data_IF_185530092410
#
_entry.id   IF_185530092410
#
_cell.length_a   1.000
_cell.length_b   1.000
_cell.length_c   1.000
_cell.angle_alpha   90.00
_cell.angle_beta   90.00
_cell.angle_gamma   90.00
#
_symmetry.space_group_name_H-M   'P 1'
#
loop_
_entity.id
_entity.type
_entity.pdbx_description
1 polymer ?
#
# COMPACT_ATOMS: atom_id res chain seq x y z
N UNK A 1 8.14 14.80 9.75
CA UNK A 1 7.84 13.94 10.47
C UNK A 1 5.97 13.70 11.23
N UNK A 2 6.06 12.33 11.54
CA UNK A 2 4.55 11.84 11.91
C UNK A 2 4.96 11.47 13.47
N UNK A 3 4.80 12.31 14.51
CA UNK A 3 5.43 11.88 15.48
C UNK A 3 4.56 11.11 16.47
N UNK A 4 3.03 11.14 16.09
CA UNK A 4 2.22 10.47 16.96
C UNK A 4 1.55 9.41 16.06
N UNK A 5 2.42 8.51 15.04
CA UNK A 5 2.11 7.62 13.93
C UNK A 5 2.94 6.51 14.23
N UNK A 6 2.31 5.12 14.06
CA UNK A 6 3.03 3.99 14.87
C UNK A 6 2.53 2.74 14.00
N UNK A 7 3.79 1.99 14.10
CA UNK A 7 4.45 0.67 12.90
C UNK A 7 4.27 -0.39 13.51
N UNK A 8 3.65 -2.08 13.64
CA UNK A 8 3.61 -2.86 13.74
C UNK A 8 3.87 -3.54 12.53
N UNK A 9 5.30 -3.87 11.51
CA UNK A 9 5.42 -4.62 11.01
C UNK A 9 6.13 -6.15 10.74
N UNK A 10 5.58 -7.17 9.97
CA UNK A 10 5.61 -8.30 10.39
C UNK A 10 5.68 -9.52 9.10
N UNK A 11 7.34 -9.61 9.17
CA UNK A 11 6.90 -10.70 7.64
C UNK A 11 7.88 -12.05 8.19
N UNK A 12 6.90 -12.76 7.87
CA UNK A 12 7.62 -14.50 7.97
C UNK A 12 8.41 -15.42 7.31
N UNK A 13 9.64 -15.40 7.13
CA UNK A 13 9.67 -16.77 5.51
C UNK A 13 9.98 -18.15 6.14
N UNK A 14 9.99 -18.31 7.62
CA UNK A 14 11.16 -19.35 7.69
C UNK A 14 9.41 -20.48 8.71
N UNK A 15 9.03 -21.59 8.03
CA UNK A 15 8.38 -22.31 8.79
C UNK A 15 8.22 -23.52 8.63
N UNK A 16 9.01 -24.59 9.89
CA UNK A 16 9.48 -25.98 10.29
C UNK A 16 8.54 -26.79 9.13
N UNK A 17 7.30 -26.38 9.51
CA UNK A 17 6.50 -27.29 9.15
C UNK A 17 5.35 -27.29 8.20
N UNK A 18 5.29 -25.77 7.61
CA UNK A 18 4.69 -25.20 6.25
C UNK A 18 5.38 -25.02 5.19
N UNK A 19 6.59 -25.03 5.08
CA UNK A 19 7.22 -24.59 3.91
C UNK A 19 7.80 -23.38 4.14
N UNK A 20 9.21 -22.84 3.22
CA UNK A 20 9.20 -21.71 3.58
C UNK A 20 8.87 -20.48 2.73
N UNK A 21 9.02 -19.39 2.65
CA UNK A 21 8.78 -18.67 1.65
C UNK A 21 9.66 -17.73 1.46
N UNK A 22 10.08 -16.76 0.48
CA UNK A 22 10.95 -15.94 0.03
C UNK A 22 11.27 -14.48 0.41
N UNK A 23 9.92 -13.94 0.08
CA UNK A 23 9.53 -12.62 -0.04
C UNK A 23 8.63 -11.72 1.40
N UNK A 24 8.43 -12.37 2.04
CA UNK A 24 7.59 -11.38 3.71
C UNK A 24 8.46 -10.95 4.16
N UNK A 25 9.48 -11.42 4.51
CA UNK A 25 10.44 -10.69 5.19
C UNK A 25 11.25 -9.33 4.27
N UNK A 26 11.55 -9.45 2.99
CA UNK A 26 11.71 -8.63 2.32
C UNK A 26 10.58 -7.24 2.25
N UNK A 27 9.20 -8.24 2.10
CA UNK A 27 8.27 -7.05 1.85
C UNK A 27 8.13 -6.30 3.42
N UNK A 28 8.12 -7.03 4.48
CA UNK A 28 8.11 -6.15 5.71
C UNK A 28 9.10 -5.14 6.19
N UNK A 29 10.75 -5.72 5.49
CA UNK A 29 11.66 -4.44 5.88
C UNK A 29 11.21 -3.19 4.49
N UNK A 30 10.98 -3.84 3.31
CA UNK A 30 10.39 -2.55 2.33
C UNK A 30 9.40 -1.58 2.43
N UNK A 31 8.52 -2.40 3.60
CA UNK A 31 7.34 -1.28 3.91
C UNK A 31 7.62 -0.73 5.60
N UNK A 32 8.69 -1.17 6.42
CA UNK A 32 9.45 -0.44 6.89
C UNK A 32 10.27 0.87 6.99
N UNK A 33 10.86 0.66 5.79
CA UNK A 33 11.58 1.46 5.26
C UNK A 33 10.74 2.86 4.09
N UNK A 34 9.80 2.17 4.24
CA UNK A 34 8.69 3.52 3.48
C UNK A 34 8.17 4.27 4.32
N UNK A 35 7.81 3.60 5.65
CA UNK A 35 7.36 3.80 6.94
C UNK A 35 8.05 4.97 7.34
N UNK A 36 9.29 4.90 7.74
CA UNK A 36 9.93 5.70 8.02
C UNK A 36 10.72 7.14 6.97
N UNK A 37 10.66 6.74 6.11
CA UNK A 37 10.82 7.43 4.84
C UNK A 37 10.47 9.04 5.26
N UNK A 38 10.99 10.06 4.88
CA UNK A 38 10.17 11.31 5.07
C UNK A 38 9.61 11.77 3.89
N UNK A 39 9.98 11.00 2.54
CA UNK A 39 8.84 11.12 1.67
C UNK A 39 7.99 9.75 1.67
N UNK A 40 8.20 8.77 2.47
CA UNK A 40 6.83 7.66 2.79
C UNK A 40 5.94 8.28 4.04
N UNK A 41 6.28 7.58 4.94
CA UNK A 41 5.39 7.40 6.27
C UNK A 41 5.52 8.63 7.27
N UNK A 42 7.06 9.04 7.03
CA UNK A 42 7.43 10.03 8.01
C UNK A 42 7.32 9.45 9.59
N UNK A 43 7.35 8.34 9.58
CA UNK A 43 6.91 7.97 10.90
C UNK A 43 8.31 7.37 11.96
N UNK A 44 8.45 8.46 12.88
CA UNK A 44 9.91 8.08 13.80
C UNK A 44 10.40 6.58 13.78
N UNK A 45 11.65 6.33 13.75
CA UNK A 45 11.84 4.76 13.60
C UNK A 45 11.50 4.26 15.13
N UNK A 46 11.38 4.81 15.88
CA UNK A 46 11.33 4.08 17.44
C UNK A 46 9.68 3.83 17.70
N UNK A 47 8.94 4.50 17.00
CA UNK A 47 7.17 4.22 16.49
C UNK A 47 7.56 2.67 15.85
N UNK A 48 8.02 1.83 15.14
CA UNK A 48 7.98 1.17 14.65
C UNK A 48 8.77 0.10 14.82
N UNK A 49 7.49 -1.03 15.22
CA UNK A 49 8.30 -2.31 15.51
C UNK A 49 8.25 -3.27 14.32
N UNK A 50 9.46 -4.01 13.75
CA UNK A 50 9.58 -4.76 13.09
C UNK A 50 9.75 -6.35 13.71
N UNK A 51 9.51 -6.98 13.30
CA UNK A 51 9.09 -8.42 13.71
C UNK A 51 9.54 -9.67 12.70
N UNK A 52 10.34 -10.35 12.56
CA UNK A 52 11.14 -10.85 11.30
C UNK A 52 11.49 -12.19 12.09
N UNK A 53 11.91 -13.54 11.58
CA UNK A 53 12.28 -14.84 12.04
C UNK A 53 14.12 -14.42 12.32
N UNK A 54 14.48 -14.90 13.68
CA UNK A 54 15.51 -14.61 13.83
C UNK A 54 16.66 -15.51 13.23
N UNK A 55 17.73 -15.01 13.00
CA UNK A 55 18.98 -15.66 12.48
C UNK A 55 20.03 -16.27 12.93
N UNK A 56 20.49 -17.69 13.02
CA UNK A 56 19.85 -18.56 12.30
C UNK A 56 17.96 -19.07 12.90
N UNK A 57 17.15 -19.35 11.34
CA UNK A 57 16.35 -19.81 12.19
C UNK A 57 15.92 -21.09 12.26
N UNK A 58 15.36 -21.37 13.42
CA UNK A 58 15.03 -22.36 13.81
C UNK A 58 14.71 -23.49 13.52
N UNK A 59 14.84 -25.01 13.51
CA UNK A 59 14.95 -25.95 12.89
C UNK A 59 13.60 -27.01 13.16
N UNK A 60 13.40 -26.65 14.37
CA UNK A 60 11.95 -26.79 15.38
C UNK A 60 11.07 -26.13 15.26
N UNK A 61 9.54 -26.45 14.85
CA UNK A 61 8.44 -25.51 15.42
C UNK A 61 8.49 -25.17 16.87
N UNK A 62 8.58 -25.98 17.79
CA UNK A 62 8.28 -25.56 19.27
C UNK A 62 9.69 -24.14 19.42
N UNK A 63 10.86 -24.35 18.56
CA UNK A 63 12.02 -23.14 19.08
C UNK A 63 12.13 -21.85 17.89
N UNK A 64 10.55 -22.10 17.25
CA UNK A 64 10.21 -21.09 15.89
C UNK A 64 10.04 -19.89 16.33
N UNK A 65 10.25 -18.73 15.87
CA UNK A 65 9.90 -17.68 16.15
C UNK A 65 9.82 -16.58 14.56
N UNK A 66 8.99 -15.54 14.68
CA UNK A 66 7.83 -15.26 16.14
C UNK A 66 7.24 -16.06 16.09
N UNK A 67 6.32 -15.78 17.61
CA UNK A 67 4.86 -16.62 18.13
C UNK A 67 3.94 -15.33 18.09
N UNK A 68 3.18 -15.91 18.10
CA UNK A 68 2.13 -14.82 18.74
C UNK A 68 2.66 -14.29 19.84
N UNK A 69 3.35 -14.50 21.12
CA UNK A 69 3.60 -13.98 21.97
C UNK A 69 4.65 -12.53 21.63
N UNK A 70 5.37 -12.43 20.89
CA UNK A 70 6.01 -11.56 20.22
C UNK A 70 4.82 -10.23 19.57
N UNK A 71 4.14 -10.89 18.90
CA UNK A 71 3.04 -9.87 18.16
C UNK A 71 2.04 -9.20 19.27
N UNK A 72 1.29 -10.29 20.16
CA UNK A 72 0.59 -9.72 21.42
C UNK A 72 1.20 -8.38 22.50
N UNK A 73 2.90 -8.82 22.37
CA UNK A 73 3.65 -8.06 23.48
C UNK A 73 3.90 -6.31 22.41
N UNK A 74 3.66 -6.60 21.22
CA UNK A 74 4.00 -5.40 20.22
C UNK A 74 2.66 -4.65 20.44
N UNK A 75 1.40 -5.53 20.43
CA UNK A 75 0.36 -4.39 20.46
C UNK A 75 0.10 -4.10 21.89
N UNK A 76 0.66 -4.61 22.70
CA UNK A 76 0.53 -4.61 24.52
C UNK A 76 0.89 -3.41 24.76
N UNK A 77 1.77 -2.96 24.12
CA UNK A 77 2.54 -1.75 24.38
C UNK A 77 2.04 -0.70 24.21
N UNK A 78 1.29 -0.74 23.05
CA UNK A 78 0.58 0.68 22.40
C UNK A 78 -1.09 0.37 23.41
N UNK A 79 -1.28 -0.23 23.67
CA UNK A 79 -2.48 -0.66 24.84
C UNK A 79 -1.86 0.34 26.43
N UNK A 80 -0.65 -0.34 26.49
CA UNK A 80 -0.22 0.55 27.91
C UNK A 80 0.17 1.90 27.97
N UNK A 81 0.44 2.41 26.28
CA UNK A 81 0.89 3.48 26.11
C UNK A 81 -0.68 4.28 26.48
N UNK A 82 -1.90 4.16 25.61
CA UNK A 82 -2.93 4.41 26.06
C UNK A 82 -3.31 4.70 27.09
N UNK A 83 -2.80 4.28 28.09
CA UNK A 83 -3.49 4.09 29.50
C UNK A 83 -2.64 4.88 30.41
N UNK A 84 -1.40 5.59 29.53
CA UNK A 84 -0.72 6.69 30.43
C UNK A 84 -1.15 7.69 30.85
N UNK A 85 -0.87 8.07 31.58
CA UNK A 85 -2.05 9.29 32.46
C UNK A 85 -1.81 10.54 31.78
N UNK A 86 -3.11 11.14 31.83
CA UNK A 86 -3.44 12.31 30.96
C UNK A 86 -3.50 12.32 29.33
N UNK A 87 -3.15 10.35 29.05
CA UNK A 87 -3.80 10.61 27.77
C UNK A 87 -5.63 9.99 27.25
N UNK A 88 -6.08 9.59 28.41
CA UNK A 88 -7.72 8.98 28.33
C UNK A 88 -7.74 8.16 27.32
N UNK A 89 -7.16 7.29 26.76
CA UNK A 89 -7.34 6.21 26.47
C UNK A 89 -7.01 6.71 24.79
N UNK A 90 -6.11 7.45 24.75
CA UNK A 90 -5.61 7.19 22.92
C UNK A 90 -4.02 7.28 23.09
N UNK A 91 -3.65 6.60 22.23
CA UNK A 91 -2.15 5.96 21.80
C UNK A 91 -1.34 7.15 21.21
N UNK A 92 -2.06 7.70 19.49
CA UNK A 92 -1.50 8.34 18.84
C UNK A 92 -2.45 8.78 17.43
N UNK A 93 -1.80 9.28 16.82
CA UNK A 93 -3.06 9.67 14.93
C UNK A 93 -2.81 8.28 14.49
N UNK A 94 -2.10 7.83 14.03
CA UNK A 94 -1.91 6.18 13.20
C UNK A 94 -1.38 5.09 13.19
N UNK A 95 -2.20 4.25 13.23
CA UNK A 95 -1.20 2.80 13.80
C UNK A 95 -1.38 2.41 12.40
N UNK A 96 -0.21 1.44 11.99
CA UNK A 96 -0.24 0.94 10.47
C UNK A 96 0.31 -0.75 11.21
N UNK A 97 -0.57 -1.76 10.30
CA UNK A 97 -0.38 -2.87 10.84
C UNK A 97 0.03 -3.67 9.51
N UNK A 98 1.15 -4.49 9.14
CA UNK A 98 1.33 -4.77 8.43
C UNK A 98 1.95 -6.54 8.69
N UNK A 99 1.02 -7.27 8.29
CA UNK A 99 1.45 -8.77 8.19
C UNK A 99 1.61 -9.58 6.74
N UNK A 100 2.75 -10.59 6.64
CA UNK A 100 3.42 -11.27 5.61
C UNK A 100 3.95 -12.10 5.79
N UNK A 101 3.21 -13.35 5.12
CA UNK A 101 3.31 -14.69 5.18
C UNK A 101 2.37 -15.68 4.47
N UNK A 102 2.65 -17.12 5.78
CA UNK A 102 1.88 -18.07 5.16
C UNK A 102 0.44 -17.49 5.75
N UNK A 103 -0.49 -17.67 4.97
CA UNK A 103 -1.96 -17.36 5.76
C UNK A 103 -3.06 -17.97 5.30
N UNK A 104 -4.56 -18.17 5.96
CA UNK A 104 -5.84 -18.73 5.60
C UNK A 104 -6.85 -17.75 6.23
N UNK A 105 -8.49 -17.81 5.72
CA UNK A 105 -8.93 -17.23 5.64
C UNK A 105 -10.23 -18.10 7.23
N UNK A 106 -10.10 -17.18 8.55
CA UNK A 106 -11.34 -17.82 9.29
C UNK A 106 -12.60 -17.38 8.12
N UNK A 107 -13.45 -17.08 7.97
CA UNK A 107 -14.13 -16.56 7.38
C UNK A 107 -14.25 -15.41 6.09
N UNK A 108 -15.24 -15.33 5.26
CA UNK A 108 -15.24 -14.63 3.59
C UNK A 108 -14.09 -13.37 3.89
N UNK A 109 -14.37 -12.69 5.30
CA UNK A 109 -14.01 -11.34 5.34
C UNK A 109 -12.63 -11.05 5.64
N UNK A 110 -12.34 -11.86 6.98
CA UNK A 110 -11.21 -11.99 7.60
C UNK A 110 -9.67 -13.07 6.53
N UNK A 111 -8.75 -12.40 7.20
CA UNK A 111 -7.27 -13.12 6.84
C UNK A 111 -6.89 -13.21 8.22
N UNK A 112 -5.84 -14.18 8.39
CA UNK A 112 -4.90 -14.96 9.40
C UNK A 112 -3.38 -14.83 8.92
N UNK A 113 -2.66 -14.65 9.49
CA UNK A 113 -1.19 -14.67 9.36
C UNK A 113 -1.09 -15.85 10.42
N UNK A 114 -0.44 -17.23 10.11
CA UNK A 114 0.09 -18.56 10.65
C UNK A 114 1.53 -17.63 11.30
N UNK A 115 1.81 -17.92 12.73
CA UNK A 115 3.31 -17.42 13.26
C UNK A 115 4.15 -19.16 12.92
N UNK A 116 5.25 -18.56 13.06
CA UNK A 116 6.48 -19.71 12.68
C UNK A 116 6.73 -20.92 13.33
N UNK A 117 6.43 -21.06 14.57
CA UNK A 117 5.58 -22.17 15.33
C UNK A 117 4.30 -22.78 14.89
N UNK A 118 3.60 -22.46 14.03
CA UNK A 118 2.16 -22.65 12.76
C UNK A 118 2.61 -24.21 12.10
N UNK A 119 1.64 -25.05 12.48
CA UNK A 119 1.90 -26.11 11.54
C UNK A 119 0.27 -26.70 11.19
N UNK A 120 0.49 -27.86 10.16
CA UNK A 120 -0.74 -28.48 9.51
C UNK A 120 -1.92 -28.65 10.58
N UNK A 121 -1.45 -29.02 12.41
CA UNK A 121 -2.57 -29.27 13.04
C UNK A 121 -2.18 -28.40 14.35
N UNK A 122 -1.46 -27.50 14.48
CA UNK A 122 -0.77 -25.78 15.11
C UNK A 122 -1.43 -25.26 14.81
N UNK A 123 -2.92 -25.23 13.86
CA UNK A 123 -3.02 -23.67 13.04
C UNK A 123 -3.40 -22.75 14.21
N UNK A 124 -3.79 -23.32 15.30
CA UNK A 124 -4.45 -22.27 16.17
C UNK A 124 -3.05 -21.41 16.97
N UNK A 125 -1.73 -21.33 16.19
CA UNK A 125 -0.69 -19.97 16.01
C UNK A 125 -0.90 -19.24 15.60
N UNK A 126 -1.83 -18.36 15.40
CA UNK A 126 -1.69 -17.16 14.40
C UNK A 126 -2.57 -15.88 14.86
N UNK A 127 -2.82 -14.89 14.40
CA UNK A 127 -2.96 -13.26 14.24
C UNK A 127 -4.05 -13.37 13.12
N UNK A 128 -5.32 -13.10 13.78
CA UNK A 128 -6.58 -12.19 12.54
C UNK A 128 -5.95 -10.95 12.78
N UNK A 129 -5.82 -10.68 11.83
CA UNK A 129 -5.16 -8.83 11.31
C UNK A 129 -6.29 -8.23 11.80
N UNK A 130 -7.92 -8.63 10.84
CA UNK A 130 -8.58 -7.45 11.20
C UNK A 130 -9.31 -7.32 12.66
N UNK A 131 -9.44 -8.75 13.46
CA UNK A 131 -9.81 -8.45 14.58
C UNK A 131 -9.13 -7.43 15.69
N UNK A 132 -7.53 -7.77 15.46
CA UNK A 132 -6.73 -6.93 15.83
C UNK A 132 -6.60 -5.26 15.56
N UNK A 133 -6.72 -5.24 13.83
CA UNK A 133 -7.33 -3.92 13.65
C UNK A 133 -8.47 -3.15 14.51
N UNK A 134 -9.58 -4.19 14.16
CA UNK A 134 -10.80 -3.41 14.81
C UNK A 134 -10.88 -3.07 15.91
N UNK A 135 -10.24 -3.72 17.24
CA UNK A 135 -9.71 -3.65 18.62
C UNK A 135 -9.48 -2.49 18.69
N UNK A 136 -8.40 -1.90 18.29
CA UNK A 136 -7.62 -0.44 18.68
C UNK A 136 -8.92 0.88 17.78
N UNK A 137 -9.33 0.06 16.51
CA UNK A 137 -10.48 1.07 16.05
C UNK A 137 -11.44 1.18 17.14
N UNK A 138 -12.31 -0.02 17.42
CA UNK A 138 -13.35 0.72 18.54
C UNK A 138 -12.72 0.63 20.06
N UNK A 139 -11.54 0.66 20.90
CA UNK A 139 -11.51 1.77 21.40
C UNK A 139 -10.93 2.82 21.76
N UNK A 140 -10.36 3.20 20.17
CA UNK A 140 -10.64 4.77 19.74
C UNK A 140 -9.28 5.01 20.20
N UNK A 141 -7.87 4.29 20.72
CA UNK A 141 -6.64 4.64 20.69
C UNK A 141 -6.28 5.08 19.14
N UNK A 142 -6.58 4.76 18.31
CA UNK A 142 -6.06 6.16 16.90
C UNK A 142 -6.88 6.44 16.64
N UNK A 143 -6.79 7.44 16.28
CA UNK A 143 -7.76 8.64 14.62
C UNK A 143 -7.58 7.57 13.74
N UNK A 144 -6.96 6.80 13.04
CA UNK A 144 -6.26 6.07 11.90
C UNK A 144 -5.70 4.52 12.34
N UNK A 145 -6.74 3.90 11.56
CA UNK A 145 -6.07 2.19 11.54
C UNK A 145 -5.80 2.08 10.36
N UNK A 146 -4.15 1.30 10.09
CA UNK A 146 -4.78 0.72 8.63
C UNK A 146 -3.91 -0.92 8.51
N UNK A 147 -4.46 -1.20 8.08
CA UNK A 147 -4.26 -2.81 8.10
C UNK A 147 -3.73 -3.28 6.37
N UNK A 148 -2.88 -3.74 6.41
CA UNK A 148 -2.25 -4.45 5.16
C UNK A 148 -1.74 -5.78 5.30
N UNK A 149 -2.61 -6.85 5.03
CA UNK A 149 -2.02 -8.22 4.87
C UNK A 149 -1.39 -8.89 3.50
N UNK A 150 -0.37 -9.08 3.51
CA UNK A 150 0.26 -10.21 2.32
C UNK A 150 0.21 -11.64 2.60
N UNK A 151 -0.78 -12.01 2.67
CA UNK A 151 -1.09 -13.64 2.90
C UNK A 151 -2.07 -14.57 2.30
N UNK A 152 -1.74 -15.52 2.44
CA UNK A 152 -2.97 -16.11 1.38
C UNK A 152 -4.33 -15.95 2.20
N UNK A 153 -5.30 -16.68 1.67
CA UNK A 153 -6.40 -16.70 2.41
C UNK A 153 -6.99 -18.02 2.20
N UNK A 154 -6.47 -19.11 1.96
CA UNK A 154 -6.56 -20.61 1.89
C UNK A 154 -7.55 -20.99 3.00
N UNK A 155 -8.63 -21.59 2.64
CA UNK A 155 -10.01 -22.30 3.15
C UNK A 155 -8.95 -23.60 3.67
N UNK A 156 -8.89 -23.97 5.12
CA UNK A 156 -8.23 -25.36 5.76
C UNK A 156 -9.78 -25.65 5.90
N UNK A 157 -9.80 -27.03 5.86
CA UNK A 157 -10.53 -28.27 5.59
C UNK A 157 -10.86 -27.91 7.14
N UNK A 158 -10.29 -27.79 8.19
CA UNK A 158 -10.37 -27.82 9.58
C UNK A 158 -10.77 -26.70 10.24
N UNK A 159 -12.13 -26.70 10.80
CA UNK A 159 -12.71 -25.16 11.50
C UNK A 159 -11.15 -24.75 12.37
N UNK A 160 -10.75 -24.05 12.21
CA UNK A 160 -9.49 -23.33 13.00
C UNK A 160 -10.33 -22.15 13.85
N UNK A 161 -10.40 -22.27 15.34
CA UNK A 161 -11.20 -21.13 16.20
C UNK A 161 -10.73 -19.83 15.77
N UNK A 162 -12.09 -18.62 15.92
CA UNK A 162 -12.04 -17.58 16.17
C UNK A 162 -11.20 -16.94 16.70
N UNK A 163 -9.57 -16.49 16.77
CA UNK A 163 -8.96 -16.07 17.70
C UNK A 163 -9.30 -14.64 17.63
N UNK A 164 -9.84 -14.22 19.45
CA UNK A 164 -9.82 -12.55 19.76
C UNK A 164 -8.19 -11.90 20.24
N UNK A 165 -8.10 -10.52 19.36
CA UNK A 165 -7.13 -10.25 20.57
C UNK A 165 -7.38 -10.87 22.20
N UNK A 166 -6.04 -10.69 22.85
CA UNK A 166 -5.73 -11.29 23.94
C UNK A 166 -5.72 -10.21 25.28
N UNK A 167 -5.86 -9.30 24.70
CA UNK A 167 -6.30 -7.81 25.91
C UNK A 167 -7.99 -7.45 26.21
N UNK A 168 -8.08 -7.49 26.87
CA UNK A 168 -9.47 -6.96 27.82
C UNK A 168 -9.63 -5.37 27.06
N UNK A 169 -10.33 -4.41 25.98
CA UNK A 169 -10.38 -3.57 25.99
C UNK A 169 -11.99 -2.47 26.19
N UNK A 170 -11.56 -1.55 26.81
CA UNK A 170 -12.81 -0.22 27.27
C UNK A 170 -13.29 0.09 25.70
N UNK A 171 -14.51 -0.54 25.09
CA UNK A 171 -14.94 0.42 23.56
C UNK A 171 -14.93 1.29 24.12
N UNK A 172 -14.64 2.54 23.25
CA UNK A 172 -15.96 3.65 22.90
C UNK A 172 -16.58 3.84 21.89
N UNK A 173 -17.81 3.52 21.60
CA UNK A 173 -18.70 3.55 20.56
C UNK A 173 -18.67 5.33 19.83
N UNK A 174 -18.85 5.93 20.65
CA UNK A 174 -18.96 7.02 20.88
C UNK A 174 -17.73 8.04 19.70
N UNK A 175 -16.61 7.63 20.33
CA UNK A 175 -15.18 8.37 19.69
C UNK A 175 -15.17 7.24 18.04
N UNK A 176 -15.31 5.44 18.05
CA UNK A 176 -15.33 4.73 17.12
C UNK A 176 -15.17 5.14 16.43
N UNK A 177 -16.78 5.92 16.36
CA UNK A 177 -17.47 5.95 14.50
C UNK A 177 -16.76 7.14 14.17
N UNK A 178 -15.45 8.13 14.49
CA UNK A 178 -14.89 8.56 14.04
C UNK A 178 -13.52 8.31 13.49
N UNK A 179 -13.41 7.36 13.61
CA UNK A 179 -11.97 6.60 13.81
C UNK A 179 -12.33 6.29 12.20
N UNK A 180 -11.13 6.31 11.56
CA UNK A 180 -10.82 6.09 10.19
C UNK A 180 -10.05 4.99 10.22
N UNK A 181 -10.13 4.09 8.57
CA UNK A 181 -9.86 2.81 8.68
C UNK A 181 -9.23 2.85 7.24
N UNK A 182 -8.42 1.92 7.14
CA UNK A 182 -7.83 1.29 5.52
C UNK A 182 -7.42 0.33 5.53
N UNK A 183 -8.54 -1.24 5.45
CA UNK A 183 -8.06 -2.27 5.13
C UNK A 183 -7.29 -3.17 3.95
N UNK A 184 -6.07 -3.72 3.17
CA UNK A 184 -5.81 -4.01 2.14
C UNK A 184 -5.81 -5.34 2.37
N UNK A 185 -6.14 -6.50 2.04
CA UNK A 185 -5.84 -7.79 1.57
C UNK A 185 -5.39 -8.20 0.43
N UNK A 186 -4.12 -8.50 -0.13
CA UNK A 186 -3.46 -9.21 -0.64
C UNK A 186 -4.57 -10.07 -2.18
N UNK A 187 -5.46 -10.76 -1.60
CA UNK A 187 -6.39 -11.67 -2.64
C UNK A 187 -7.82 -11.75 -1.77
N UNK A 188 -8.64 -12.33 -2.24
CA UNK A 188 -10.17 -12.80 -2.20
C UNK A 188 -10.15 -14.37 -1.45
N UNK A 189 -11.20 -14.28 -0.68
CA UNK A 189 -11.19 -15.36 -0.11
C UNK A 189 -10.98 -16.66 -1.31
N UNK A 190 -10.10 -17.85 -0.06
CA UNK A 190 -10.13 -18.73 -1.07
C UNK A 190 -9.12 -18.90 -1.86
N UNK A 191 -8.30 -17.87 -2.05
CA UNK A 191 -7.31 -17.56 -3.28
C UNK A 191 -5.97 -17.63 -2.27
N UNK A 192 -5.18 -17.75 -3.62
CA UNK A 192 -3.33 -17.48 -3.14
C UNK A 192 -2.82 -16.02 -3.37
N UNK A 193 -1.83 -15.65 -2.52
CA UNK A 193 -1.21 -14.49 -2.33
C UNK A 193 0.09 -15.28 -3.23
N UNK A 194 1.00 -13.90 -3.79
CA UNK A 194 2.04 -14.70 -4.78
C UNK A 194 2.88 -14.32 -4.63
N UNK A 195 4.41 -14.72 -4.81
CA UNK A 195 5.86 -13.94 -4.58
C UNK A 195 6.55 -14.24 -5.94
N UNK A 196 7.22 -13.68 -6.11
CA UNK A 196 8.06 -13.74 -7.99
C UNK A 196 9.43 -12.56 -7.30
N UNK A 197 10.60 -13.34 -7.64
CA UNK A 197 11.58 -12.46 -8.21
C UNK A 197 11.27 -10.98 -8.58
N UNK A 198 11.68 -9.73 -7.94
CA UNK A 198 11.42 -8.35 -8.79
C UNK A 198 12.53 -7.74 -9.64
N UNK A 199 12.82 -7.13 -10.49
CA UNK A 199 13.79 -6.66 -11.16
C UNK A 199 13.73 -5.14 -10.47
N UNK A 200 14.89 -4.76 -10.37
CA UNK A 200 16.09 -4.84 -11.03
C UNK A 200 17.05 -6.01 -9.72
N UNK A 201 16.75 -5.78 -8.60
CA UNK A 201 17.83 -7.06 -7.76
C UNK A 201 17.25 -8.13 -7.23
N UNK A 202 16.30 -8.83 -8.33
CA UNK A 202 15.91 -10.29 -8.14
C UNK A 202 15.56 -10.47 -6.84
N UNK A 203 15.41 -9.62 -5.78
CA UNK A 203 14.82 -10.49 -4.46
C UNK A 203 13.80 -10.65 -4.75
N UNK A 204 13.10 -11.65 -4.17
CA UNK A 204 11.89 -12.59 -3.89
C UNK A 204 10.51 -11.57 -3.23
N UNK A 205 9.46 -11.06 -3.61
CA UNK A 205 8.50 -10.31 -3.29
C UNK A 205 6.94 -10.45 -3.22
N UNK A 206 6.15 -10.63 -2.41
CA UNK A 206 5.10 -10.22 -2.74
C UNK A 206 4.31 -9.58 -3.92
N UNK A 207 3.66 -10.06 -4.25
CA UNK A 207 2.69 -9.17 -5.74
C UNK A 207 2.04 -7.81 -5.16
N UNK A 208 1.37 -8.41 -4.00
CA UNK A 208 0.79 -7.12 -3.40
C UNK A 208 1.31 -6.04 -2.73
N UNK A 209 2.28 -6.66 -1.94
CA UNK A 209 3.43 -5.85 -1.50
C UNK A 209 4.14 -4.85 -2.55
N UNK A 210 4.42 -4.90 -3.68
CA UNK A 210 4.85 -4.66 -4.69
C UNK A 210 4.10 -3.67 -5.07
N UNK A 211 2.92 -3.83 -5.25
CA UNK A 211 2.12 -3.10 -6.19
C UNK A 211 1.37 -1.88 -5.26
N UNK A 212 1.32 -2.49 -3.87
CA UNK A 212 1.14 -1.27 -2.76
C UNK A 212 2.23 -0.22 -2.22
N UNK A 213 3.59 -0.56 -2.28
CA UNK A 213 4.11 0.10 -2.28
C UNK A 213 4.46 0.96 -3.55
N UNK A 214 4.74 0.80 -4.58
CA UNK A 214 4.61 1.54 -5.63
C UNK A 214 3.55 2.58 -5.85
N UNK A 215 2.61 2.51 -5.05
CA UNK A 215 1.22 3.03 -5.29
C UNK A 215 2.00 4.54 -4.43
N UNK A 216 2.09 4.07 -3.39
CA UNK A 216 2.23 4.36 -2.13
C UNK A 216 3.40 5.82 -1.41
N UNK A 217 4.97 4.91 -2.58
CA UNK A 217 5.99 5.65 -3.02
C UNK A 217 5.86 6.75 -4.64
N UNK A 218 3.73 7.13 -4.48
CA UNK A 218 3.78 7.98 -5.45
C UNK A 218 3.20 7.31 -6.67
N UNK A 219 3.21 6.03 -7.04
CA UNK A 219 2.20 5.29 -8.19
C UNK A 219 0.55 6.49 -8.09
N UNK A 220 0.34 6.06 -7.11
CA UNK A 220 -1.00 6.60 -6.68
C UNK A 220 -1.67 8.09 -6.35
N UNK A 221 -0.23 8.94 -6.76
CA UNK A 221 -0.49 10.26 -6.38
C UNK A 221 -1.61 10.56 -7.30
N UNK A 222 -2.85 11.55 -6.95
CA UNK A 222 -3.52 12.39 -7.84
C UNK A 222 -2.69 13.67 -8.34
N UNK A 223 -3.64 14.54 -9.01
CA UNK A 223 -3.10 15.74 -9.82
C UNK A 223 -2.77 16.88 -9.07
N UNK A 224 -3.15 16.55 -7.69
CA UNK A 224 -2.59 17.26 -6.61
C UNK A 224 -1.28 16.68 -5.83
N UNK A 225 -0.59 15.46 -6.44
CA UNK A 225 0.47 15.26 -5.56
C UNK A 225 -0.30 14.31 -4.00
N UNK A 226 -1.11 13.95 -4.00
CA UNK A 226 -2.26 13.20 -2.53
C UNK A 226 -2.10 12.27 -3.19
N UNK A 227 -1.48 11.10 -1.88
CA UNK A 227 -1.86 10.07 -2.21
C UNK A 227 -3.16 9.59 -0.95
N UNK A 228 -4.35 9.06 -1.84
CA UNK A 228 -5.49 9.06 -0.71
C UNK A 228 -5.79 7.38 -0.45
N UNK A 229 -6.49 6.65 0.37
CA UNK A 229 -6.35 5.47 0.41
C UNK A 229 -7.73 5.00 -0.93
N UNK A 230 -8.50 6.06 -1.44
CA UNK A 230 -9.29 5.73 -2.43
C UNK A 230 -8.42 5.59 -3.93
N UNK A 231 -7.33 6.48 -3.94
CA UNK A 231 -6.45 6.62 -5.07
C UNK A 231 -5.33 5.16 -4.82
N UNK A 232 -5.09 5.00 -3.70
CA UNK A 232 -4.78 3.63 -3.66
C UNK A 232 -4.94 2.43 -3.87
N UNK A 233 -6.24 2.67 -3.78
CA UNK A 233 -7.25 1.14 -3.85
C UNK A 233 -7.05 0.95 -5.49
N UNK A 234 -7.36 2.04 -6.14
CA UNK A 234 -7.83 2.37 -7.50
C UNK A 234 -6.08 1.95 -8.56
N UNK A 235 -5.05 2.38 -8.06
CA UNK A 235 -3.67 2.20 -8.41
C UNK A 235 -3.74 0.31 -8.51
N UNK A 236 -3.93 -0.06 -6.88
CA UNK A 236 -2.87 -1.07 -6.51
C UNK A 236 -4.34 -2.50 -7.58
N UNK A 237 -5.64 -1.93 -7.92
CA UNK A 237 -6.12 -3.07 -8.47
C UNK A 237 -5.75 -2.71 -9.96
N UNK A 238 -5.02 -1.89 -10.84
CA UNK A 238 -4.94 -1.39 -11.92
C UNK A 238 -3.94 -1.84 -12.42
N UNK A 239 -2.76 -1.73 -11.00
CA UNK A 239 -1.29 -2.06 -11.37
C UNK A 239 -0.78 -3.67 -11.02
N UNK A 240 -1.61 -4.67 -10.03
CA UNK A 240 -1.04 -5.63 -9.79
C UNK A 240 -1.15 -6.45 -10.61
N UNK A 241 -2.73 -6.11 -11.80
CA UNK A 241 -2.79 -7.33 -13.04
C UNK A 241 -1.64 -7.41 -13.71
N UNK A 242 -0.55 -6.25 -13.99
CA UNK A 242 0.29 -6.21 -14.62
C UNK A 242 1.60 -7.04 -14.59
N UNK A 243 1.62 -7.39 -12.49
CA UNK A 243 3.10 -7.77 -12.30
C UNK A 243 2.48 -9.56 -12.56
N UNK A 244 1.31 -10.08 -12.27
CA UNK A 244 0.99 -11.65 -12.62
C UNK A 244 1.33 -12.22 -13.90
N UNK A 245 1.46 -13.04 -13.85
CA UNK A 245 1.96 -14.07 -15.21
C UNK A 245 0.84 -14.60 -15.76
N UNK A 246 0.54 -14.74 -17.04
CA UNK A 246 -0.52 -15.03 -17.52
C UNK A 246 -1.62 -16.49 -16.90
N UNK A 247 -2.58 -16.00 -16.60
CA UNK A 247 -3.42 -17.71 -15.50
C UNK A 247 -3.32 -17.93 -14.50
N UNK A 248 -2.63 -16.47 -13.59
CA UNK A 248 -2.41 -16.92 -12.18
C UNK A 248 -3.21 -15.51 -11.70
N UNK A 249 -4.48 -15.31 -11.87
CA UNK A 249 -4.78 -14.27 -11.05
C UNK A 249 -5.00 -13.74 -9.66
N UNK A 250 -4.65 -12.35 -9.11
CA UNK A 250 -4.79 -12.38 -7.94
C UNK A 250 -5.26 -11.16 -7.89
N UNK A 251 -6.49 -10.87 -7.03
CA UNK A 251 -7.40 -9.96 -7.18
C UNK A 251 -7.51 -9.54 -5.73
N UNK A 252 -7.13 -8.08 -5.32
CA UNK A 252 -7.01 -7.75 -3.76
C UNK A 252 -8.14 -6.61 -3.15
N UNK A 253 -8.32 -6.95 -1.91
CA UNK A 253 -9.52 -6.44 -1.53
C UNK A 253 -9.12 -5.58 -0.08
N UNK A 254 -10.10 -4.28 -0.70
CA UNK A 254 -10.16 -3.15 0.27
C UNK A 254 -11.28 -3.18 0.89
N UNK A 255 -11.27 -2.54 2.21
CA UNK A 255 -12.32 -2.10 3.54
C UNK A 255 -11.80 -1.22 3.86
N UNK A 256 -13.01 0.23 3.41
CA UNK A 256 -12.66 1.44 4.23
C UNK A 256 -13.97 2.16 3.48
N UNK A 257 -13.73 3.65 4.84
CA UNK A 257 -15.09 4.51 4.49
C UNK A 257 -14.63 5.60 3.56
N UNK A 258 -15.04 5.25 2.50
CA UNK A 258 -14.45 6.70 1.25
C UNK A 258 -15.18 7.93 1.78
N UNK A 259 -15.77 8.24 2.60
CA UNK A 259 -16.59 9.49 2.90
C UNK A 259 -15.18 9.91 4.35
N UNK A 260 -14.65 8.90 4.92
CA UNK A 260 -13.76 9.30 5.60
C UNK A 260 -12.71 8.68 5.46
N UNK A 261 -11.76 9.52 4.58
CA UNK A 261 -10.86 8.73 2.99
C UNK A 261 -9.52 9.12 3.81
N UNK A 262 -8.63 8.28 3.91
CA UNK A 262 -6.99 8.49 4.69
C UNK A 262 -6.43 8.96 3.61
N UNK A 263 -5.13 10.26 4.21
CA UNK A 263 -4.59 10.62 3.35
C UNK A 263 -2.80 10.20 3.91
N UNK A 264 -2.51 8.74 2.50
CA UNK A 264 -0.75 8.53 3.33
C UNK A 264 0.23 9.04 3.08
N UNK A 265 -0.04 10.53 1.86
CA UNK A 265 0.90 10.96 2.23
C UNK A 265 0.91 12.01 0.76
N UNK A 266 1.69 12.87 0.51
CA UNK A 266 1.88 13.85 -0.66
C UNK A 266 3.10 13.72 -1.47
N UNK A 267 2.99 13.77 -2.22
CA UNK A 267 4.63 13.16 -3.58
C UNK A 267 4.67 14.68 -4.46
N UNK A 268 5.81 14.76 -4.70
CA UNK A 268 6.00 15.60 -5.96
C UNK A 268 5.87 14.92 -7.14
N UNK A 269 4.55 15.34 -7.65
CA UNK A 269 4.57 14.78 -8.97
C UNK A 269 5.64 15.29 -9.78
N UNK A 270 6.72 14.69 -10.54
CA UNK A 270 7.20 14.94 -12.04
C UNK A 270 6.48 15.57 -12.79
N UNK A 271 7.22 16.63 -13.42
CA UNK A 271 6.69 17.47 -14.76
C UNK A 271 7.42 16.91 -15.57
N UNK A 272 7.21 16.02 -16.42
CA UNK A 272 7.65 15.27 -18.02
C UNK A 272 7.44 16.54 -19.00
N UNK A 273 9.06 16.56 -19.78
CA UNK A 273 9.26 17.63 -20.43
C UNK A 273 8.39 16.75 -21.93
N UNK A 274 7.81 17.98 -22.47
CA UNK A 274 7.01 17.12 -23.14
C UNK A 274 7.55 18.13 -24.57
N UNK A 275 8.17 17.59 -25.43
CA UNK A 275 8.52 18.00 -27.23
C UNK A 275 7.25 18.32 -27.84
N UNK A 276 6.86 19.36 -28.62
CA UNK A 276 5.87 19.18 -29.52
C UNK A 276 6.40 20.08 -31.01
N UNK A 277 6.59 19.22 -31.99
CA UNK A 277 7.45 19.59 -33.06
C UNK A 277 6.27 19.86 -34.04
N UNK A 278 6.23 21.23 -34.39
CA UNK A 278 5.26 21.58 -35.26
C UNK A 278 5.73 21.27 -36.99
N UNK A 279 5.29 20.67 -37.50
CA UNK A 279 5.54 20.70 -39.48
C UNK A 279 4.86 21.88 -39.93
N UNK A 280 6.08 21.89 -40.87
CA UNK A 280 6.61 23.65 -41.41
C UNK A 280 5.41 24.76 -41.96
N UNK A 281 4.12 24.04 -42.07
CA UNK A 281 3.06 24.74 -42.71
C UNK A 281 1.94 25.08 -41.19
N UNK A 282 2.43 24.99 -40.35
CA UNK A 282 1.66 25.00 -38.75
C UNK A 282 2.78 25.94 -37.87
N UNK A 283 4.07 26.11 -38.13
CA UNK A 283 5.36 27.06 -37.05
C UNK A 283 4.22 28.28 -37.56
N UNK A 284 4.49 28.63 -36.48
CA UNK A 284 3.78 30.46 -36.26
C UNK A 284 1.65 30.61 -36.10
N UNK A 285 1.31 29.57 -35.92
CA UNK A 285 -0.02 29.53 -35.62
C UNK A 285 -0.07 29.28 -33.94
N UNK A 286 -1.08 29.61 -33.79
CA UNK A 286 -1.98 29.00 -32.30
C UNK A 286 -2.08 28.05 -32.26
N UNK A 287 -1.12 27.16 -30.71
CA UNK A 287 -1.36 25.95 -30.89
C UNK A 287 -2.24 26.24 -29.28
N UNK A 288 -2.79 25.18 -29.11
CA UNK A 288 -3.81 24.97 -28.29
C UNK A 288 -3.77 23.45 -27.45
N UNK A 289 -3.48 23.72 -25.84
CA UNK A 289 -3.16 22.42 -25.31
C UNK A 289 -4.37 22.09 -24.74
N UNK A 290 -5.07 20.68 -24.30
CA UNK A 290 -5.83 20.15 -23.65
C UNK A 290 -5.61 19.72 -22.69
N UNK A 291 -6.23 18.84 -21.45
CA UNK A 291 -5.77 17.67 -20.89
C UNK A 291 -6.93 16.53 -21.00
N UNK A 292 -6.85 15.56 -20.43
CA UNK A 292 -7.47 14.47 -20.74
C UNK A 292 -9.18 14.71 -20.79
N UNK A 293 -9.72 16.03 -20.24
CA UNK A 293 -10.80 16.25 -19.93
C UNK A 293 -11.18 17.45 -20.77
N UNK A 294 -10.55 17.58 -22.21
CA UNK A 294 -10.28 18.47 -22.96
C UNK A 294 -11.01 19.98 -22.91
N UNK A 295 -10.14 20.51 -21.60
CA UNK A 295 -10.40 21.85 -20.77
C UNK A 295 -8.95 22.62 -21.28
N UNK A 296 -8.86 23.60 -21.66
CA UNK A 296 -7.48 24.06 -22.70
C UNK A 296 -6.82 24.40 -20.74
N UNK A 297 -5.42 24.31 -21.07
CA UNK A 297 -4.42 24.62 -20.34
C UNK A 297 -4.06 25.77 -19.75
N UNK A 298 -3.85 26.15 -18.76
CA UNK A 298 -3.72 27.85 -18.58
C UNK A 298 -2.08 28.51 -19.33
N UNK A 299 -2.24 29.09 -20.02
CA UNK A 299 -0.68 29.98 -20.81
C UNK A 299 -0.66 28.74 -22.17
N UNK A 300 -1.55 28.01 -22.33
CA UNK A 300 -1.24 27.36 -23.78
C UNK A 300 -2.44 27.70 -25.09
N UNK A 301 -1.91 29.26 -25.67
CA UNK A 301 -2.78 29.65 -26.38
C UNK A 301 -1.24 31.03 -27.07
N UNK A 302 -0.59 30.00 -27.25
CA UNK A 302 0.89 31.19 -27.59
C UNK A 302 1.24 30.81 -29.49
N UNK A 303 1.38 31.85 -29.61
CA UNK A 303 2.24 31.49 -30.92
C UNK A 303 3.82 31.35 -31.09
N UNK A 304 3.36 29.93 -31.30
CA UNK A 304 5.09 29.18 -31.19
C UNK A 304 5.73 29.81 -32.67
N UNK A 305 7.04 30.18 -32.18
CA UNK A 305 7.53 30.74 -33.05
C UNK A 305 9.52 30.05 -32.75
N UNK A 306 9.41 28.97 -32.39
CA UNK A 306 10.30 27.93 -33.29
C UNK A 306 9.62 26.51 -33.74
N UNK A 307 9.84 25.64 -34.68
CA UNK A 307 9.30 24.34 -34.90
C UNK A 307 9.06 23.92 -33.84
N UNK A 308 9.76 23.58 -32.60
CA UNK A 308 9.49 22.84 -31.55
C UNK A 308 8.80 24.33 -30.36
N UNK A 309 7.77 23.15 -29.66
CA UNK A 309 7.22 23.74 -28.49
C UNK A 309 7.66 22.48 -27.22
N UNK A 310 7.92 23.11 -26.14
CA UNK A 310 8.54 22.54 -24.93
C UNK A 310 7.09 22.74 -24.17
N UNK A 311 6.82 21.66 -23.59
CA UNK A 311 5.61 21.76 -22.07
C UNK A 311 6.27 20.62 -21.39
N UNK A 312 5.82 21.55 -19.79
CA UNK A 312 6.44 20.85 -18.66
C UNK A 312 4.87 20.19 -18.17
N UNK A 313 4.64 18.64 -18.44
CA UNK A 313 3.20 18.18 -18.00
C UNK A 313 3.53 16.65 -17.21
N UNK A 314 2.16 17.09 -16.54
CA UNK A 314 1.96 15.65 -15.43
C UNK A 314 1.36 14.36 -16.35
N UNK A 315 1.83 13.15 -15.74
CA UNK A 315 1.15 12.12 -16.63
C UNK A 315 -0.02 12.11 -16.63
N UNK A 316 -0.43 11.76 -17.97
CA UNK A 316 -2.05 11.90 -18.44
C UNK A 316 -2.20 11.85 -19.52
N UNK A 317 -3.55 11.97 -19.58
CA UNK A 317 -3.94 12.18 -21.57
C UNK A 317 -3.52 13.38 -21.93
N UNK A 318 -3.31 13.87 -22.73
CA UNK A 318 -3.52 14.96 -23.34
C UNK A 318 -3.80 15.45 -24.89
N UNK A 319 -4.51 16.62 -25.63
CA UNK A 319 -4.70 17.03 -26.50
C UNK A 319 -3.59 18.32 -27.04
N UNK A 320 -3.24 17.72 -28.43
CA UNK A 320 -2.33 19.25 -28.69
C UNK A 320 -3.44 19.73 -29.81
N UNK A 321 -3.65 21.06 -30.26
CA UNK A 321 -4.49 21.02 -31.40
C UNK A 321 -4.20 22.71 -31.87
N UNK A 322 -4.74 22.80 -33.54
CA UNK A 322 -4.15 24.07 -34.07
C UNK A 322 -5.92 24.49 -34.28
N UNK A 323 -6.26 25.81 -33.80
CA UNK A 323 -7.91 26.22 -34.30
C UNK A 323 -7.78 26.43 -35.73
N UNK A 324 -9.03 24.98 -35.72
CA UNK A 324 -9.30 25.21 -37.43
C UNK A 324 -8.99 24.48 -38.36
N UNK A 325 -7.64 23.30 -37.54
CA UNK A 325 -6.81 22.38 -37.93
C UNK A 325 -6.42 21.00 -37.34
N UNK A 326 -5.16 20.87 -37.46
CA UNK A 326 -4.99 19.67 -36.91
C UNK A 326 -5.00 19.65 -35.74
N UNK A 327 -5.50 17.76 -35.27
CA UNK A 327 -5.35 17.98 -33.57
C UNK A 327 -4.55 16.18 -33.18
N UNK A 328 -3.91 16.36 -32.39
CA UNK A 328 -3.57 14.87 -32.10
C UNK A 328 -3.63 14.80 -30.19
N UNK A 329 -4.07 13.61 -30.28
CA UNK A 329 -4.08 13.04 -28.62
C UNK A 329 -2.81 11.97 -28.22
N UNK A 330 -1.85 12.60 -27.09
CA UNK A 330 -0.89 11.96 -27.00
C UNK A 330 -1.24 11.64 -25.48
N UNK A 331 -0.34 10.35 -25.14
CA UNK A 331 -0.19 10.46 -23.31
C UNK A 331 0.82 10.22 -23.10
N UNK A 332 1.05 10.81 -21.14
CA UNK A 332 2.42 11.14 -20.84
C UNK A 332 2.32 10.19 -19.91
N UNK A 333 3.39 9.13 -19.88
CA UNK A 333 3.51 8.10 -19.20
C UNK A 333 5.18 7.91 -18.50
N UNK A 334 4.58 7.90 -16.76
CA UNK A 334 6.04 9.13 -16.43
C UNK A 334 6.70 7.99 -15.66
N UNK A 335 7.41 7.23 -17.36
CA UNK A 335 8.19 6.02 -16.76
C UNK A 335 9.40 6.03 -17.75
N UNK A 336 9.87 6.99 -18.22
CA UNK A 336 11.28 7.16 -18.56
C UNK A 336 11.92 8.81 -18.71
N UNK A 337 13.13 8.73 -18.98
CA UNK A 337 13.67 9.89 -19.07
C UNK A 337 13.18 11.16 -19.80
N UNK A 338 11.97 11.58 -20.04
CA UNK A 338 11.66 12.59 -19.93
C UNK A 338 11.26 13.48 -20.90
N UNK A 339 11.34 12.66 -22.38
CA UNK A 339 10.69 13.17 -24.08
C UNK A 339 9.52 12.36 -24.25
N UNK A 340 8.44 13.34 -24.76
CA UNK A 340 7.53 12.95 -25.26
C UNK A 340 7.71 13.74 -26.82
N UNK A 341 7.40 12.99 -27.91
CA UNK A 341 7.59 13.94 -29.05
C UNK A 341 6.51 13.51 -29.54
N UNK A 342 5.67 15.09 -29.92
CA UNK A 342 4.35 14.84 -30.48
C UNK A 342 4.48 16.17 -31.82
N UNK A 343 4.44 14.88 -33.07
CA UNK A 343 4.45 15.51 -34.21
C UNK A 343 3.08 16.35 -34.78
N UNK A 344 2.90 17.46 -35.01
CA UNK A 344 1.70 17.87 -35.53
C UNK A 344 2.00 19.35 -36.50
#
# INVERSE_FOLDING_TARGET
MNADDFGIVVGINHYPELGNLGGPENDARDFREWLISTEGGAVPPDNVTLITCPQPPASSPWEARPTTVELDTAFERLLVRADEEGRGGFAGRRLYIFLAGHGFAQNIEDAALLMANAGKTRTGHHIPGRPYANSFREAAYFREVVLFMDCCRENYRKPVGRKQPPWDEERNPSRAINVRHFYGFATEWSRAAREMPHQPDLQVRGHFTTALLAGLRGGAADEHGRITGKALKNFVLNYLPSLLPPGQPQVPVFDFDDTKDIEFGTTRIPRIRVEIHLSGSNVGKDVLLRDGNLQPMPGTALRVSPELWEAQLLRGLYQVSIPGGESKMFQVLGDETGEVHVNL
#
